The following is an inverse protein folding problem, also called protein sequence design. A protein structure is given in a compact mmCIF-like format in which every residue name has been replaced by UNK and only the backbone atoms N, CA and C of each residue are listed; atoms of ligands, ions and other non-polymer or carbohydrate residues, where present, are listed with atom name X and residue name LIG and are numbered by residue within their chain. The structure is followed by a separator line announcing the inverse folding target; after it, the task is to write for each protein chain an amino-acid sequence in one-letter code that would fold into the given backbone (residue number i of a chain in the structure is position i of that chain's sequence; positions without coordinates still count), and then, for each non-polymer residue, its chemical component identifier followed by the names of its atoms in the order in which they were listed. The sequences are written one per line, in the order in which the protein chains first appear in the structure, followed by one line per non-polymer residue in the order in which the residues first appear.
data_IF_746138523632
#
_entry.id   IF_746138523632
#
_cell.length_a   1.000
_cell.length_b   1.000
_cell.length_c   1.000
_cell.angle_alpha   90.00
_cell.angle_beta   90.00
_cell.angle_gamma   90.00
#
_symmetry.space_group_name_H-M   'P 1'
#
loop_
_entity.id
_entity.type
_entity.pdbx_description
1 polymer ?
#
# COMPACT_ATOMS: atom_id res chain seq x y z
N UNK A 1 54.45 24.15 -5.91
CA UNK A 1 53.46 22.89 -6.52
C UNK A 1 52.64 22.59 -5.30
N UNK A 2 51.54 22.65 -5.48
CA UNK A 2 50.56 22.31 -3.97
C UNK A 2 50.11 21.16 -4.69
N UNK A 3 50.04 20.44 -3.89
CA UNK A 3 49.87 18.72 -4.27
C UNK A 3 47.95 19.08 -3.84
N UNK A 4 47.10 19.23 -4.67
CA UNK A 4 45.88 19.37 -5.34
C UNK A 4 45.60 17.86 -4.48
N UNK A 5 44.55 17.49 -3.84
CA UNK A 5 44.23 16.05 -3.22
C UNK A 5 43.00 15.94 -4.39
N UNK A 6 43.36 14.91 -4.97
CA UNK A 6 42.18 14.37 -6.17
C UNK A 6 40.84 14.13 -5.52
N UNK A 7 39.54 14.77 -5.86
CA UNK A 7 38.35 14.29 -5.26
C UNK A 7 38.05 13.29 -5.33
N UNK A 8 37.13 12.95 -4.08
CA UNK A 8 36.53 11.59 -4.20
C UNK A 8 35.73 10.68 -4.76
N UNK A 9 36.08 9.59 -5.48
CA UNK A 9 35.30 9.18 -6.38
C UNK A 9 33.86 9.22 -6.32
N UNK A 10 32.92 9.04 -7.59
CA UNK A 10 31.28 9.43 -7.20
C UNK A 10 31.06 7.65 -6.25
N UNK A 11 29.60 8.19 -5.69
CA UNK A 11 29.21 6.87 -4.83
C UNK A 11 28.78 5.75 -5.90
N UNK A 12 29.20 4.89 -5.68
CA UNK A 12 28.94 3.71 -6.56
C UNK A 12 27.18 3.31 -6.52
N UNK A 13 26.71 3.61 -7.79
CA UNK A 13 25.34 3.55 -8.22
C UNK A 13 24.76 2.08 -7.67
N UNK A 14 24.04 1.90 -6.55
CA UNK A 14 23.64 0.92 -6.26
C UNK A 14 22.92 0.09 -7.35
N UNK A 15 23.79 -0.68 -8.34
CA UNK A 15 22.93 -1.53 -9.35
C UNK A 15 22.06 -2.28 -8.43
N UNK A 16 20.78 -2.08 -8.34
CA UNK A 16 19.56 -2.97 -8.19
C UNK A 16 19.99 -4.50 -9.67
N UNK A 17 20.90 -5.55 -8.74
CA UNK A 17 21.01 -6.76 -9.28
C UNK A 17 19.63 -7.02 -9.49
N UNK A 18 19.53 -7.67 -10.67
CA UNK A 18 18.13 -8.34 -11.18
C UNK A 18 17.81 -9.41 -9.64
N UNK A 19 16.20 -9.19 -10.08
CA UNK A 19 15.83 -10.41 -8.49
C UNK A 19 16.50 -11.37 -8.56
N UNK A 20 16.75 -12.14 -7.29
CA UNK A 20 17.91 -13.48 -7.24
C UNK A 20 16.38 -14.13 -7.72
N UNK A 21 17.20 -15.57 -8.56
CA UNK A 21 15.78 -16.47 -8.49
C UNK A 21 15.86 -16.67 -7.03
N UNK A 22 13.95 -17.32 -6.88
CA UNK A 22 13.52 -17.66 -5.36
C UNK A 22 14.67 -18.38 -4.82
N UNK A 23 15.06 -17.21 -3.98
CA UNK A 23 16.04 -18.09 -2.38
C UNK A 23 15.43 -19.11 -2.17
N UNK A 24 15.69 -20.42 -1.70
CA UNK A 24 15.48 -21.72 -1.66
C UNK A 24 14.97 -21.15 0.00
N UNK A 25 13.25 -21.75 0.44
CA UNK A 25 13.16 -21.20 1.56
C UNK A 25 13.97 -21.48 2.95
N UNK A 26 14.59 -20.56 3.12
CA UNK A 26 15.32 -20.13 4.78
C UNK A 26 14.54 -20.48 5.68
N UNK A 27 14.46 -21.34 6.28
CA UNK A 27 13.54 -21.02 7.28
C UNK A 27 13.79 -19.83 8.07
N UNK A 28 12.71 -18.89 8.74
CA UNK A 28 12.60 -17.92 9.32
C UNK A 28 13.52 -18.07 10.50
N UNK A 29 14.48 -16.98 10.68
CA UNK A 29 14.11 -16.67 12.67
C UNK A 29 13.43 -16.46 12.99
N UNK A 30 12.36 -17.89 13.76
CA UNK A 30 11.63 -17.62 14.69
C UNK A 30 11.99 -16.72 15.54
N UNK A 31 10.85 -15.59 15.45
CA UNK A 31 11.10 -14.84 17.01
C UNK A 31 10.90 -15.70 18.35
N UNK A 32 11.87 -15.49 18.53
CA UNK A 32 12.29 -16.67 20.03
C UNK A 32 11.20 -17.37 20.28
N UNK A 33 11.24 -18.75 19.56
CA UNK A 33 10.84 -19.42 20.42
C UNK A 33 10.20 -19.71 22.00
N UNK A 34 9.53 -19.14 22.50
CA UNK A 34 9.52 -19.34 24.02
C UNK A 34 10.03 -20.79 23.90
N UNK A 35 11.14 -21.22 25.11
CA UNK A 35 11.01 -22.70 24.85
C UNK A 35 9.74 -23.53 25.63
N UNK A 36 9.16 -24.50 24.63
CA UNK A 36 8.10 -25.16 25.43
C UNK A 36 8.21 -25.58 26.26
N UNK A 37 7.53 -25.04 27.80
CA UNK A 37 7.63 -25.51 28.95
C UNK A 37 6.68 -26.81 29.03
N UNK A 38 7.13 -27.93 29.77
CA UNK A 38 6.04 -29.06 29.61
C UNK A 38 5.08 -28.89 30.06
N UNK A 39 3.85 -29.39 29.23
CA UNK A 39 2.32 -29.02 29.55
C UNK A 39 1.89 -29.05 31.21
N UNK A 40 2.78 -30.12 31.62
CA UNK A 40 2.50 -29.83 33.93
C UNK A 40 2.87 -28.89 34.38
N UNK A 41 4.11 -27.93 33.22
CA UNK A 41 4.64 -27.00 34.41
C UNK A 41 4.24 -25.44 33.68
N UNK A 42 3.11 -25.80 32.53
CA UNK A 42 2.06 -24.61 32.10
C UNK A 42 1.65 -23.58 32.83
N UNK A 43 1.69 -22.34 33.34
CA UNK A 43 1.42 -21.35 34.29
C UNK A 43 -0.35 -21.48 33.91
N UNK A 44 -0.51 -21.95 32.48
CA UNK A 44 -1.89 -21.33 32.14
C UNK A 44 -2.74 -23.07 32.83
N UNK A 45 -2.06 -24.14 32.62
CA UNK A 45 -2.40 -25.34 32.83
C UNK A 45 -3.16 -25.60 34.44
N UNK A 46 -2.30 -24.70 35.02
CA UNK A 46 -2.61 -24.53 36.17
C UNK A 46 -3.76 -24.10 36.98
N UNK A 47 -3.72 -22.48 36.13
CA UNK A 47 -5.19 -21.63 36.06
C UNK A 47 -6.09 -22.41 35.25
N UNK A 48 -6.23 -22.98 34.47
CA UNK A 48 -7.07 -23.72 33.93
C UNK A 48 -7.63 -24.63 34.72
N UNK A 49 -7.00 -25.14 35.32
CA UNK A 49 -7.57 -26.10 36.36
C UNK A 49 -8.08 -25.23 37.37
N UNK A 50 -7.71 -24.38 37.79
CA UNK A 50 -8.56 -23.27 38.79
C UNK A 50 -9.86 -22.84 38.25
N UNK A 51 -9.65 -22.15 37.21
CA UNK A 51 -10.94 -21.50 36.40
C UNK A 51 -11.97 -22.55 35.71
N UNK A 52 -11.75 -23.66 35.54
CA UNK A 52 -12.34 -24.48 35.02
C UNK A 52 -12.88 -25.43 35.91
N UNK A 53 -12.50 -25.70 37.26
CA UNK A 53 -12.33 -26.51 38.26
C UNK A 53 -13.98 -26.26 38.65
N UNK A 54 -14.36 -27.27 39.01
CA UNK A 54 -15.78 -27.18 40.23
C UNK A 54 -16.32 -26.00 40.79
N UNK A 55 -15.36 -24.63 41.17
CA UNK A 55 -16.18 -23.56 41.58
C UNK A 55 -16.41 -22.61 40.92
N UNK A 56 -16.57 -22.74 39.65
CA UNK A 56 -17.05 -21.50 38.65
C UNK A 56 -17.78 -22.39 37.41
N UNK A 57 -19.53 -22.54 37.33
CA UNK A 57 -20.03 -23.11 36.35
C UNK A 57 -19.28 -22.51 35.11
N UNK A 58 -19.52 -23.42 34.20
CA UNK A 58 -18.60 -22.96 32.63
C UNK A 58 -19.18 -21.80 32.32
N UNK A 59 -20.50 -21.54 32.16
CA UNK A 59 -21.09 -21.03 31.58
C UNK A 59 -20.70 -19.40 31.84
N UNK A 60 -20.63 -19.28 33.46
CA UNK A 60 -20.24 -17.80 34.12
C UNK A 60 -18.91 -17.40 33.77
N UNK A 61 -17.79 -18.55 33.80
CA UNK A 61 -16.56 -18.38 33.07
C UNK A 61 -16.71 -17.79 31.66
N UNK A 62 -17.60 -18.15 30.70
CA UNK A 62 -17.25 -17.77 29.69
C UNK A 62 -18.37 -16.25 29.16
N UNK A 63 -19.10 -16.03 29.92
CA UNK A 63 -19.55 -15.24 29.88
C UNK A 63 -18.95 -13.79 31.05
N UNK A 64 -17.82 -13.80 31.85
CA UNK A 64 -17.60 -13.05 32.22
C UNK A 64 -16.12 -12.87 31.13
N UNK A 65 -15.20 -13.88 30.35
CA UNK A 65 -14.19 -13.61 29.48
C UNK A 65 -14.80 -13.22 28.61
N UNK A 66 -15.93 -13.41 28.24
CA UNK A 66 -16.69 -12.86 26.67
C UNK A 66 -16.98 -11.24 26.66
N UNK A 67 -17.26 -10.25 28.40
CA UNK A 67 -17.29 -9.45 28.21
C UNK A 67 -16.75 -8.67 28.34
N UNK A 68 -15.54 -9.12 29.47
CA UNK A 68 -13.85 -8.98 29.39
C UNK A 68 -13.14 -8.55 28.22
N UNK A 69 -13.77 -9.50 26.73
CA UNK A 69 -12.11 -9.23 25.57
C UNK A 69 -13.54 -8.56 25.34
N UNK A 70 -14.86 -8.67 24.89
CA UNK A 70 -15.41 -7.19 24.01
C UNK A 70 -15.08 -6.02 24.64
N UNK A 71 -15.35 -5.52 26.18
CA UNK A 71 -15.02 -4.49 26.48
C UNK A 71 -13.24 -3.97 25.98
N UNK A 72 -12.47 -4.90 26.57
CA UNK A 72 -11.26 -4.58 26.51
C UNK A 72 -10.99 -4.83 24.39
N UNK A 73 -11.79 -5.28 23.93
CA UNK A 73 -11.74 -4.99 22.28
C UNK A 73 -12.35 -3.86 21.77
N UNK A 74 -13.63 -3.29 22.36
CA UNK A 74 -14.01 -2.02 22.14
C UNK A 74 -13.16 -0.85 22.58
N UNK A 75 -12.45 -0.62 23.91
CA UNK A 75 -11.23 0.02 23.60
C UNK A 75 -10.14 0.27 23.00
N UNK A 76 -9.71 -0.84 22.70
CA UNK A 76 -8.49 -1.00 21.66
C UNK A 76 -9.14 -0.23 20.21
N UNK A 77 -10.27 -0.73 19.67
CA UNK A 77 -10.73 -0.10 18.32
C UNK A 77 -11.06 1.27 18.60
N UNK A 78 -11.34 1.68 19.31
CA UNK A 78 -11.56 3.47 19.92
C UNK A 78 -10.35 4.38 19.18
N UNK A 79 -9.28 3.41 19.38
CA UNK A 79 -7.83 3.97 19.38
C UNK A 79 -7.23 3.82 17.88
N UNK A 80 -7.68 2.49 17.67
CA UNK A 80 -7.14 2.11 16.47
C UNK A 80 -7.56 2.51 15.30
N UNK A 81 -8.88 2.52 15.25
CA UNK A 81 -10.23 2.73 14.31
C UNK A 81 -11.28 3.46 14.87
N UNK A 82 -11.05 4.58 14.90
CA UNK A 82 -12.50 5.70 15.38
C UNK A 82 -13.06 5.16 14.53
N UNK A 83 -14.24 5.33 15.78
CA UNK A 83 -15.96 5.06 14.77
C UNK A 83 -16.89 6.45 15.06
N UNK A 84 -18.00 6.44 14.33
CA UNK A 84 -19.55 7.11 14.76
C UNK A 84 -19.19 6.24 15.93
N UNK A 85 -20.25 7.35 17.04
CA UNK A 85 -20.50 6.40 18.27
C UNK A 85 -22.19 5.96 18.19
N UNK A 86 -22.80 6.81 17.30
CA UNK A 86 -23.76 5.78 16.93
C UNK A 86 -24.12 4.98 15.97
N UNK A 87 -23.44 4.55 14.55
CA UNK A 87 -23.77 3.76 13.67
C UNK A 87 -22.63 2.85 14.08
N UNK A 88 -21.64 2.78 14.65
CA UNK A 88 -20.04 2.41 14.79
C UNK A 88 -19.52 2.11 13.45
N UNK A 89 -19.42 3.25 12.26
CA UNK A 89 -18.93 3.08 10.76
C UNK A 89 -17.57 3.79 11.44
N UNK A 90 -16.41 3.14 10.80
CA UNK A 90 -14.88 3.65 10.94
C UNK A 90 -15.19 5.16 9.98
N UNK A 91 -13.94 5.87 10.74
CA UNK A 91 -13.92 7.29 10.16
C UNK A 91 -11.93 7.47 10.48
N UNK A 92 -11.43 7.35 8.83
CA UNK A 92 -9.74 7.55 8.86
C UNK A 92 -9.74 9.14 9.29
N UNK A 93 -8.73 9.24 10.25
CA UNK A 93 -8.08 10.33 11.06
C UNK A 93 -7.69 11.09 9.86
N UNK A 94 -8.12 12.30 10.09
CA UNK A 94 -7.00 13.12 8.47
C UNK A 94 -5.97 13.64 9.03
N UNK A 95 -4.96 13.24 7.83
CA UNK A 95 -3.60 14.06 7.88
C UNK A 95 -3.07 15.04 8.95
N UNK A 96 -2.56 15.42 9.64
CA UNK A 96 -1.84 16.42 10.04
C UNK A 96 -0.85 17.47 9.28
N UNK A 97 -0.27 16.89 8.24
CA UNK A 97 0.51 17.86 7.38
C UNK A 97 -0.26 17.42 6.02
N UNK A 98 -1.42 17.73 5.61
CA UNK A 98 -2.40 17.00 4.72
C UNK A 98 -1.60 18.01 2.95
N UNK A 99 -0.76 18.72 3.22
CA UNK A 99 -0.97 19.60 1.70
C UNK A 99 0.61 19.62 2.27
N UNK A 100 1.42 19.93 0.62
CA UNK A 100 2.96 20.51 0.85
C UNK A 100 2.75 22.04 0.61
N UNK A 101 3.12 22.71 2.01
CA UNK A 101 3.62 24.28 2.19
C UNK A 101 5.03 24.82 1.61
N UNK A 102 4.64 25.88 0.49
CA UNK A 102 5.70 26.25 -0.16
C UNK A 102 6.41 25.74 -0.41
N UNK A 103 7.77 25.47 -1.08
CA UNK A 103 8.96 25.01 -1.45
C UNK A 103 9.86 24.06 -1.11
N UNK A 104 9.61 23.15 -0.95
CA UNK A 104 10.58 21.73 -0.23
C UNK A 104 12.72 22.31 -0.87
N UNK A 105 13.27 22.02 0.70
CA UNK A 105 14.48 22.02 -0.36
C UNK A 105 14.91 20.64 -1.35
N UNK A 106 16.02 20.65 -1.74
CA UNK A 106 16.17 19.22 -2.93
C UNK A 106 16.67 18.29 -1.71
N UNK A 107 17.01 18.31 -0.77
CA UNK A 107 17.21 17.15 0.21
C UNK A 107 15.89 16.36 0.80
N UNK A 108 15.00 15.79 0.04
CA UNK A 108 14.14 15.46 0.42
C UNK A 108 14.54 13.71 0.67
N UNK A 109 13.74 13.24 1.85
CA UNK A 109 13.75 11.72 2.21
C UNK A 109 12.16 10.95 2.41
N UNK A 110 11.99 9.67 2.29
CA UNK A 110 10.31 9.42 1.97
C UNK A 110 10.65 8.14 3.16
N UNK A 111 9.85 8.17 4.10
CA UNK A 111 9.54 7.58 4.82
C UNK A 111 8.24 6.73 5.05
N UNK A 112 8.33 5.24 4.80
CA UNK A 112 7.50 4.54 4.23
C UNK A 112 7.33 3.29 5.44
N UNK A 113 6.34 2.60 5.48
CA UNK A 113 6.08 1.17 6.08
C UNK A 113 5.62 0.31 5.02
N UNK A 114 6.36 -1.01 4.10
CA UNK A 114 5.87 -2.10 3.26
C UNK A 114 4.41 -2.45 3.78
N UNK A 115 3.69 -2.39 3.99
CA UNK A 115 2.19 -3.17 4.74
C UNK A 115 1.63 -2.46 4.53
N UNK A 116 1.85 -0.66 4.46
CA UNK A 116 0.70 0.41 4.02
C UNK A 116 0.23 0.55 2.66
N UNK A 117 -1.31 0.36 2.57
CA UNK A 117 -1.07 0.69 1.23
C UNK A 117 -1.14 2.64 0.30
N UNK A 118 -1.46 3.51 1.57
CA UNK A 118 -0.94 4.80 1.76
C UNK A 118 0.35 4.84 1.18
N UNK A 119 1.19 4.41 1.68
CA UNK A 119 2.59 4.19 1.37
C UNK A 119 3.00 3.73 0.30
N UNK A 120 2.31 2.91 -0.19
CA UNK A 120 2.98 2.04 -1.54
C UNK A 120 2.65 2.87 -2.29
N UNK A 121 1.12 3.96 -2.22
CA UNK A 121 1.31 4.94 -3.41
C UNK A 121 2.38 5.58 -3.73
N UNK A 122 3.03 5.98 -2.62
CA UNK A 122 4.47 7.09 -2.93
C UNK A 122 5.41 6.09 -3.45
N UNK A 123 5.60 4.71 -3.24
CA UNK A 123 6.86 3.53 -3.49
C UNK A 123 6.76 3.77 -4.96
N UNK A 124 5.22 3.65 -5.21
CA UNK A 124 4.47 3.69 -6.57
C UNK A 124 5.10 4.77 -7.51
N UNK A 125 4.77 5.69 -7.49
CA UNK A 125 5.21 6.72 -8.10
C UNK A 125 6.38 7.11 -8.22
N UNK A 126 7.14 6.60 -7.01
CA UNK A 126 8.60 6.97 -6.72
C UNK A 126 9.70 6.17 -7.94
N UNK A 127 8.62 4.98 -8.21
CA UNK A 127 9.84 3.73 -8.84
C UNK A 127 9.32 4.14 -10.47
N UNK A 128 7.71 4.35 -10.80
CA UNK A 128 7.37 4.71 -12.48
C UNK A 128 7.69 6.02 -12.66
N UNK A 129 7.90 6.81 -11.70
CA UNK A 129 8.95 7.93 -12.78
C UNK A 129 10.30 8.01 -12.46
N UNK A 130 11.40 6.79 -12.26
CA UNK A 130 12.54 7.05 -11.73
C UNK A 130 13.03 8.02 -10.61
N UNK A 131 12.23 8.27 -9.58
CA UNK A 131 12.86 9.22 -8.69
C UNK A 131 14.02 8.61 -7.60
N UNK A 132 13.88 6.95 -7.53
CA UNK A 132 14.83 6.63 -6.88
C UNK A 132 16.07 7.61 -6.25
N UNK A 133 16.96 7.68 -7.09
CA UNK A 133 18.38 8.93 -6.78
C UNK A 133 17.71 10.09 -6.05
N UNK A 134 16.79 10.19 -6.36
CA UNK A 134 16.40 11.75 -5.80
C UNK A 134 16.08 11.84 -4.75
N UNK A 135 15.00 10.59 -4.56
CA UNK A 135 14.69 10.46 -3.25
C UNK A 135 15.01 8.97 -2.10
N UNK A 136 15.61 9.47 -1.88
CA UNK A 136 16.15 8.11 -0.79
C UNK A 136 15.01 8.20 0.15
N UNK A 137 15.44 6.64 0.81
CA UNK A 137 13.69 5.82 1.61
C UNK A 137 14.38 4.91 3.07
N UNK A 138 13.68 5.06 4.41
CA UNK A 138 13.66 4.38 4.56
C UNK A 138 12.42 3.73 5.36
N UNK A 139 12.52 2.44 5.66
CA UNK A 139 11.52 1.35 6.05
C UNK A 139 11.04 1.32 7.10
N UNK A 140 10.18 1.64 7.57
CA UNK A 140 9.67 1.40 8.87
C UNK A 140 8.74 0.24 8.68
N UNK A 141 8.87 -0.97 10.29
CA UNK A 141 8.27 -1.80 10.49
C UNK A 141 7.06 -1.98 11.43
N UNK A 142 6.46 -2.36 11.49
CA UNK A 142 5.04 -2.59 12.60
C UNK A 142 6.11 -2.99 14.28
N UNK A 143 5.91 -2.08 15.15
CA UNK A 143 6.71 -2.86 16.25
C UNK A 143 5.73 -2.91 16.79
N UNK A 144 5.95 -3.68 18.24
CA UNK A 144 4.94 -4.66 19.14
C UNK A 144 4.33 -3.72 19.86
N UNK A 145 5.19 -2.47 19.99
CA UNK A 145 3.63 -1.47 20.59
C UNK A 145 2.76 -0.81 19.42
N UNK A 146 2.26 -1.57 18.79
CA UNK A 146 1.38 -0.79 17.23
C UNK A 146 2.39 0.73 16.56
N UNK A 147 3.32 1.15 16.98
CA UNK A 147 4.04 2.51 16.73
C UNK A 147 5.25 1.58 15.19
N UNK A 148 5.08 2.54 14.27
CA UNK A 148 6.35 2.31 13.31
C UNK A 148 7.37 2.80 13.55
N UNK A 149 8.18 1.71 13.71
CA UNK A 149 9.93 1.26 14.16
C UNK A 149 10.92 0.92 13.13
N UNK A 150 12.15 1.27 13.12
CA UNK A 150 13.24 0.92 12.63
C UNK A 150 14.09 -0.10 12.99
N UNK A 151 14.91 -1.30 12.95
CA UNK A 151 15.12 -2.18 12.92
C UNK A 151 16.54 -2.33 12.14
N UNK A 152 17.70 -2.68 12.77
CA UNK A 152 18.86 -3.35 12.54
C UNK A 152 19.15 -3.24 10.92
N UNK A 153 18.44 -4.47 10.24
CA UNK A 153 17.68 -4.67 9.21
C UNK A 153 17.18 -4.03 7.99
N UNK A 154 16.51 -2.72 9.07
CA UNK A 154 15.55 -1.83 8.07
C UNK A 154 15.94 -0.34 9.29
N UNK A 155 16.72 0.14 9.34
CA UNK A 155 17.26 1.19 9.77
C UNK A 155 16.31 2.69 9.06
N UNK A 156 16.16 4.04 10.17
CA UNK A 156 16.16 4.82 9.81
C UNK A 156 17.95 5.45 9.14
N UNK A 157 17.72 5.50 7.52
CA UNK A 157 19.44 6.09 6.90
C UNK A 157 18.69 7.49 6.77
N UNK A 158 18.59 8.15 7.23
CA UNK A 158 18.89 9.37 7.62
C UNK A 158 19.02 10.35 9.41
N UNK A 159 18.42 9.80 10.56
CA UNK A 159 19.08 9.87 11.42
C UNK A 159 19.26 8.89 12.44
N UNK A 160 19.39 7.81 12.07
CA UNK A 160 19.43 6.81 12.98
C UNK A 160 18.41 6.34 13.67
N UNK A 161 17.14 6.82 13.81
CA UNK A 161 16.12 6.56 14.65
C UNK A 161 15.74 5.02 14.71
N UNK A 162 15.33 4.90 16.03
CA UNK A 162 14.77 4.14 16.57
C UNK A 162 12.85 3.96 15.60
N UNK A 163 12.63 4.94 16.17
CA UNK A 163 10.80 4.79 15.92
C UNK A 163 10.31 6.14 15.02
N UNK A 164 9.41 5.89 14.05
CA UNK A 164 9.42 7.39 13.52
C UNK A 164 8.67 8.79 14.30
N UNK A 165 8.22 8.02 15.47
CA UNK A 165 7.93 9.05 16.21
C UNK A 165 8.89 9.93 16.87
N UNK A 166 10.09 9.30 16.71
CA UNK A 166 11.34 10.14 17.07
C UNK A 166 11.81 11.18 15.91
N UNK A 167 11.21 10.82 14.25
CA UNK A 167 11.86 11.77 13.37
C UNK A 167 10.42 12.74 13.56
N UNK A 168 9.21 12.44 13.66
CA UNK A 168 8.38 13.39 13.87
C UNK A 168 8.51 14.87 14.87
N UNK A 169 9.37 14.24 15.91
CA UNK A 169 9.55 14.93 17.57
C UNK A 169 10.53 15.74 17.00
N UNK A 170 11.85 15.13 15.87
CA UNK A 170 12.92 15.90 15.63
C UNK A 170 12.57 17.34 15.04
N UNK A 171 11.61 17.42 14.59
CA UNK A 171 10.91 18.24 13.76
C UNK A 171 11.33 20.09 13.90
N UNK A 172 11.61 20.65 13.43
CA UNK A 172 12.76 21.59 13.88
C UNK A 172 11.38 22.68 14.33
N UNK A 173 9.84 22.46 14.28
CA UNK A 173 8.63 23.49 14.33
C UNK A 173 8.70 22.91 16.31
N UNK A 174 9.17 21.64 16.32
CA UNK A 174 9.03 21.23 18.00
C UNK A 174 7.71 20.41 18.20
N UNK A 175 7.26 19.51 19.10
CA UNK A 175 5.94 19.50 19.93
C UNK A 175 5.10 18.63 18.80
N UNK A 176 5.66 17.31 18.29
CA UNK A 176 4.87 16.73 17.08
C UNK A 176 3.59 15.94 18.09
N UNK A 177 2.38 16.31 18.68
CA UNK A 177 1.70 15.81 19.31
C UNK A 177 0.42 14.89 17.80
N UNK A 178 0.62 13.94 17.91
CA UNK A 178 -0.59 13.00 17.19
C UNK A 178 -0.18 11.84 16.63
N UNK A 179 -0.77 10.79 15.67
CA UNK A 179 0.05 9.45 14.90
C UNK A 179 0.53 10.00 14.19
N UNK A 180 2.10 9.69 14.48
CA UNK A 180 3.30 9.52 13.94
C UNK A 180 2.70 8.24 12.22
N UNK A 181 2.45 8.77 11.39
CA UNK A 181 1.90 7.84 10.17
C UNK A 181 2.95 7.76 8.88
N UNK A 182 2.46 7.11 8.02
CA UNK A 182 3.21 6.76 6.80
C UNK A 182 2.27 6.69 5.52
N UNK A 183 3.12 7.42 4.84
CA UNK A 183 3.80 7.91 4.49
C UNK A 183 4.47 9.52 5.15
N UNK A 184 5.20 9.78 4.88
CA UNK A 184 6.04 10.83 5.56
C UNK A 184 7.28 11.25 4.36
N UNK A 185 6.76 12.31 3.96
CA UNK A 185 7.63 13.25 2.83
C UNK A 185 8.21 14.61 4.02
N UNK A 186 10.09 13.80 4.04
CA UNK A 186 10.56 15.24 4.64
C UNK A 186 11.34 15.81 3.56
N UNK A 187 12.06 17.39 4.65
CA UNK A 187 12.89 18.18 4.14
C UNK A 187 14.36 17.73 4.78
N UNK A 188 15.36 17.29 4.60
CA UNK A 188 16.44 16.82 5.61
C UNK A 188 17.36 18.19 5.69
N UNK A 189 17.02 19.03 4.96
CA UNK A 189 18.05 20.29 4.97
C UNK A 189 17.60 21.40 6.24
N UNK A 190 16.00 21.27 6.08
CA UNK A 190 15.26 22.34 6.85
C UNK A 190 14.69 21.05 8.44
N UNK A 191 15.04 19.98 8.35
CA UNK A 191 14.76 19.27 9.65
C UNK A 191 13.04 19.25 9.70
N UNK A 192 12.18 19.21 8.49
CA UNK A 192 10.83 19.63 9.10
C UNK A 192 9.78 18.44 8.11
N UNK A 193 8.30 18.17 8.49
CA UNK A 193 7.60 17.52 7.75
C UNK A 193 7.16 18.17 6.63
N UNK A 194 7.26 17.75 5.45
CA UNK A 194 6.60 18.43 4.22
C UNK A 194 4.88 17.73 3.88
N UNK A 195 4.96 16.81 4.16
CA UNK A 195 3.53 16.22 3.95
C UNK A 195 3.20 14.52 4.61
N UNK A 196 2.80 14.72 5.55
CA UNK A 196 2.29 12.93 5.52
C UNK A 196 0.74 12.91 4.74
N UNK A 197 -0.22 13.34 4.01
CA UNK A 197 -1.09 13.13 3.14
C UNK A 197 -0.56 12.19 1.65
N UNK A 198 -1.04 10.67 1.52
CA UNK A 198 -0.45 10.03 0.60
C UNK A 198 -0.47 10.33 -0.83
N UNK A 199 -1.88 11.19 -1.14
CA UNK A 199 -2.61 11.61 -2.33
C UNK A 199 -1.50 12.87 -3.01
N UNK A 200 -1.25 13.64 -2.10
CA UNK A 200 -0.42 14.88 -2.32
C UNK A 200 0.95 14.90 -2.28
N UNK A 201 1.45 14.01 -1.79
CA UNK A 201 2.87 13.70 -1.90
C UNK A 201 2.78 12.95 -2.90
N UNK A 202 1.80 12.14 -3.81
CA UNK A 202 2.05 11.79 -5.16
C UNK A 202 2.12 12.46 -6.30
N UNK A 203 1.02 13.80 -5.90
CA UNK A 203 1.07 14.82 -6.89
C UNK A 203 2.43 15.12 -7.02
N UNK A 204 2.66 15.81 -5.40
CA UNK A 204 4.43 16.61 -5.58
C UNK A 204 5.43 16.11 -5.84
N UNK A 205 5.60 14.22 -6.26
CA UNK A 205 6.24 13.57 -6.81
C UNK A 205 5.98 13.68 -8.70
N UNK A 206 4.90 13.57 -8.88
CA UNK A 206 4.91 13.86 -10.37
C UNK A 206 5.34 15.50 -10.71
N UNK A 207 4.82 16.37 -10.00
CA UNK A 207 5.79 17.76 -10.46
C UNK A 207 7.09 17.54 -10.22
N UNK A 208 7.37 16.73 -8.85
CA UNK A 208 9.71 17.02 -9.15
C UNK A 208 10.02 15.83 -10.27
N UNK A 209 8.97 14.97 -10.99
CA UNK A 209 9.97 14.03 -11.71
C UNK A 209 9.59 14.61 -12.98
N UNK A 210 8.80 15.92 -13.52
CA UNK A 210 8.51 16.58 -14.64
C UNK A 210 9.21 17.67 -14.62
N UNK A 211 10.08 18.03 -13.57
CA UNK A 211 10.35 19.75 -13.27
C UNK A 211 12.28 18.90 -13.81
N UNK A 212 12.64 17.32 -12.83
CA UNK A 212 13.96 17.22 -13.27
C UNK A 212 13.78 16.30 -14.69
N UNK A 213 13.19 16.13 -15.40
CA UNK A 213 12.80 15.61 -16.81
C UNK A 213 12.88 13.43 -16.13
N UNK A 214 13.42 12.97 -15.18
CA UNK A 214 13.01 12.14 -14.98
C UNK A 214 11.89 10.94 -15.29
N UNK A 215 11.15 11.55 -15.73
CA UNK A 215 10.15 10.51 -15.88
C UNK A 215 9.89 9.37 -16.93
N UNK A 216 10.71 9.48 -17.89
CA UNK A 216 10.58 8.66 -18.83
C UNK A 216 9.83 8.84 -20.09
N UNK A 217 9.27 10.00 -19.97
CA UNK A 217 7.72 9.68 -20.70
C UNK A 217 6.67 9.86 -19.82
N UNK A 218 6.59 9.00 -19.01
CA UNK A 218 5.37 8.71 -18.29
C UNK A 218 4.97 10.09 -17.29
N UNK A 219 3.32 10.50 -17.48
CA UNK A 219 3.16 11.49 -16.77
C UNK A 219 1.80 10.73 -15.75
N UNK A 220 1.95 10.46 -14.81
CA UNK A 220 0.76 10.31 -13.95
C UNK A 220 -0.24 10.70 -13.70
N UNK A 221 0.07 12.17 -14.07
CA UNK A 221 -0.82 13.41 -13.65
C UNK A 221 -1.20 14.80 -14.21
N UNK A 222 -0.91 14.18 -15.44
CA UNK A 222 -1.08 15.49 -16.86
C UNK A 222 -2.05 15.94 -16.68
N UNK A 223 -2.07 17.02 -17.09
CA UNK A 223 -2.68 18.41 -16.78
C UNK A 223 -3.98 18.24 -17.09
N UNK A 224 -4.54 17.64 -18.68
CA UNK A 224 -5.68 17.61 -19.37
C UNK A 224 -6.52 15.90 -18.73
N UNK A 225 -5.87 15.31 -17.90
CA UNK A 225 -6.89 14.41 -17.26
C UNK A 225 -6.31 14.73 -15.91
N UNK A 226 -6.50 15.49 -14.98
CA UNK A 226 -6.68 15.59 -13.63
C UNK A 226 -8.10 15.66 -13.22
N UNK A 227 -9.37 16.65 -14.14
CA UNK A 227 -10.27 16.66 -13.46
C UNK A 227 -10.94 15.27 -13.84
N UNK A 228 -10.67 14.12 -14.56
CA UNK A 228 -11.02 13.05 -14.48
C UNK A 228 -10.06 12.12 -13.70
N UNK A 229 -9.08 12.64 -13.39
CA UNK A 229 -8.06 11.95 -12.29
C UNK A 229 -8.78 11.79 -10.53
N UNK A 230 -9.75 13.42 -10.56
CA UNK A 230 -9.80 13.80 -9.48
C UNK A 230 -11.42 12.68 -9.27
N UNK A 231 -12.41 13.14 -10.68
CA UNK A 231 -13.56 12.43 -10.47
C UNK A 231 -13.59 10.78 -10.20
N UNK A 232 -12.39 10.25 -10.50
CA UNK A 232 -12.50 8.87 -9.85
C UNK A 232 -11.48 8.66 -8.77
N UNK A 233 -10.58 9.41 -7.96
CA UNK A 233 -10.37 9.56 -7.07
C UNK A 233 -11.35 9.52 -5.94
N UNK A 234 -12.42 10.71 -6.43
CA UNK A 234 -13.11 10.90 -5.55
C UNK A 234 -14.83 9.88 -5.19
N UNK A 235 -14.70 8.89 -6.41
CA UNK A 235 -15.06 7.75 -6.28
C UNK A 235 -14.48 6.10 -5.71
N UNK A 236 -13.39 6.41 -6.00
CA UNK A 236 -12.70 5.24 -5.45
C UNK A 236 -11.96 5.37 -3.80
N UNK A 237 -11.94 6.69 -3.19
CA UNK A 237 -11.39 6.64 -2.31
C UNK A 237 -11.92 6.26 -0.80
N UNK A 238 -13.71 6.57 -1.25
CA UNK A 238 -14.31 6.78 -0.11
C UNK A 238 -15.02 5.03 -0.14
N UNK A 239 -15.29 4.17 -1.37
CA UNK A 239 -15.12 3.39 -1.66
C UNK A 239 -14.69 1.72 -1.58
N UNK A 240 -13.35 2.13 -1.92
CA UNK A 240 -12.75 1.01 -2.35
C UNK A 240 -11.33 0.91 -1.36
N UNK A 241 -10.98 2.52 -1.66
CA UNK A 241 -9.29 2.32 -0.86
C UNK A 241 -9.55 2.73 0.56
N UNK A 242 -10.66 3.25 0.97
CA UNK A 242 -11.20 3.39 2.69
C UNK A 242 -12.22 2.58 2.78
N UNK A 243 -12.93 2.15 2.07
CA UNK A 243 -13.99 0.97 1.94
C UNK A 243 -13.20 -0.30 2.29
N UNK A 244 -12.18 -1.12 2.14
CA UNK A 244 -12.28 -2.18 2.75
C UNK A 244 -11.51 -2.05 4.30
N UNK A 245 -10.84 -0.79 4.55
CA UNK A 245 -10.91 0.09 6.49
C UNK A 245 -12.45 0.06 7.15
N UNK A 246 -13.45 0.31 6.02
CA UNK A 246 -14.58 0.58 6.49
C UNK A 246 -15.40 -0.90 6.82
N UNK A 247 -15.29 -1.79 6.25
CA UNK A 247 -15.05 -3.37 6.34
C UNK A 247 -14.74 -3.86 7.54
N UNK A 248 -13.44 -3.71 7.44
CA UNK A 248 -12.40 -4.50 8.44
C UNK A 248 -12.14 -3.47 9.60
N UNK A 249 -12.50 -2.50 9.69
CA UNK A 249 -12.88 -1.89 11.17
C UNK A 249 -14.25 -1.51 11.55
N UNK A 250 -15.52 -2.09 11.26
CA UNK A 250 -16.80 -1.73 11.27
C UNK A 250 -17.00 -2.35 12.78
N UNK A 251 -17.76 -1.70 13.38
CA UNK A 251 -18.38 -1.97 14.70
C UNK A 251 -19.34 -2.63 15.01
N UNK A 252 -20.17 -2.26 14.36
CA UNK A 252 -21.43 -2.66 14.40
C UNK A 252 -22.15 -3.50 12.80
N UNK A 253 -22.93 -4.15 13.00
CA UNK A 253 -23.16 -5.63 12.25
C UNK A 253 -23.71 -4.52 10.81
N UNK A 254 -24.76 -2.94 10.68
CA UNK A 254 -25.12 -2.60 9.99
C UNK A 254 -24.13 -1.47 9.46
N UNK A 255 -22.95 -0.81 9.95
CA UNK A 255 -21.81 -0.09 9.42
C UNK A 255 -21.23 -1.44 8.63
N UNK A 256 -21.05 -2.42 8.71
CA UNK A 256 -20.11 -3.31 8.16
C UNK A 256 -21.04 -3.89 6.88
N UNK A 257 -22.18 -4.03 7.19
CA UNK A 257 -23.33 -4.40 5.82
C UNK A 257 -23.11 -3.37 4.44
N UNK A 258 -23.36 -2.41 5.26
CA UNK A 258 -23.69 -0.51 4.48
C UNK A 258 -21.96 -0.21 3.85
N UNK A 259 -20.99 -0.41 4.35
CA UNK A 259 -19.76 -0.40 3.89
C UNK A 259 -19.22 -1.45 2.85
N UNK A 260 -19.75 -3.15 3.41
CA UNK A 260 -19.43 -4.26 2.35
C UNK A 260 -20.68 -3.95 0.91
N UNK A 261 -21.37 -3.24 1.04
CA UNK A 261 -22.30 -3.17 -0.17
C UNK A 261 -21.90 -1.88 -0.76
N UNK A 262 -21.44 -0.84 -0.24
CA UNK A 262 -20.72 -0.28 -1.22
C UNK A 262 -19.38 -0.24 -1.81
N UNK A 263 -18.30 -0.58 -0.98
CA UNK A 263 -17.62 -1.70 -1.96
C UNK A 263 -17.57 -2.45 -3.17
N UNK A 264 -18.70 -3.71 -3.06
CA UNK A 264 -19.03 -4.40 -3.88
C UNK A 264 -19.64 -4.18 -5.35
N UNK A 265 -20.16 -3.11 -4.78
CA UNK A 265 -20.65 -2.05 -5.96
C UNK A 265 -20.15 -1.18 -6.16
N UNK A 266 -18.91 -0.55 -5.82
CA UNK A 266 -18.03 -0.06 -6.63
C UNK A 266 -17.13 -0.80 -7.62
N UNK A 267 -16.40 -2.30 -6.99
CA UNK A 267 -16.06 -3.11 -7.35
C UNK A 267 -16.65 -3.60 -8.92
N UNK A 268 -17.88 -3.97 -8.49
CA UNK A 268 -18.85 -4.09 -10.22
C UNK A 268 -19.01 -3.36 -11.00
N UNK A 269 -18.58 -1.90 -10.62
CA UNK A 269 -18.68 -0.76 -11.83
C UNK A 269 -17.23 -0.75 -12.24
N UNK A 270 -16.04 -0.79 -11.39
CA UNK A 270 -14.93 -0.54 -12.10
C UNK A 270 -14.72 -2.09 -12.71
N UNK A 271 -15.76 -3.11 -12.59
CA UNK A 271 -15.12 -4.55 -13.48
C UNK A 271 -15.61 -3.84 -14.90
N UNK A 272 -17.24 -3.61 -15.10
CA UNK A 272 -17.86 -3.32 -16.19
C UNK A 272 -16.89 -1.64 -17.13
N UNK A 273 -16.40 -0.87 -16.03
CA UNK A 273 -15.50 0.38 -16.87
C UNK A 273 -14.23 -0.60 -17.47
N UNK A 274 -13.09 -1.34 -16.38
CA UNK A 274 -11.77 -1.64 -16.80
C UNK A 274 -12.37 -3.17 -18.28
N UNK A 275 -13.84 -3.29 -18.01
CA UNK A 275 -13.67 -4.10 -19.71
C UNK A 275 -13.50 -3.48 -20.74
N UNK A 276 -13.88 -2.53 -20.47
CA UNK A 276 -13.77 -1.59 -22.13
C UNK A 276 -13.08 -0.55 -21.94
N UNK A 277 -11.84 -0.23 -21.00
CA UNK A 277 -10.89 0.55 -20.80
C UNK A 277 -9.98 0.18 -20.61
N UNK A 278 -8.52 0.66 -20.75
CA UNK A 278 -7.37 0.22 -20.46
C UNK A 278 -6.63 0.35 -19.31
N UNK A 279 -6.81 1.71 -18.61
CA UNK A 279 -7.41 2.26 -17.57
C UNK A 279 -8.04 2.76 -16.58
N UNK A 280 -8.21 3.66 -15.37
CA UNK A 280 -9.32 4.14 -15.14
C UNK A 280 -9.38 5.56 -15.95
N UNK A 281 -8.59 6.50 -16.72
CA UNK A 281 -8.75 7.38 -17.39
C UNK A 281 -8.65 7.33 -18.78
N UNK A 282 -8.29 5.61 -19.39
CA UNK A 282 -8.38 5.74 -20.65
C UNK A 282 -7.21 5.17 -20.78
N UNK A 283 -6.24 5.34 -22.09
CA UNK A 283 -4.87 4.37 -22.22
C UNK A 283 -4.08 4.45 -21.64
N UNK A 284 -3.60 5.67 -20.57
CA UNK A 284 -2.57 5.65 -19.97
C UNK A 284 -2.75 5.68 -18.85
N UNK A 285 -1.55 5.07 -17.51
CA UNK A 285 -1.59 5.05 -16.50
C UNK A 285 -1.86 6.26 -15.81
N UNK A 286 -2.24 6.66 -14.52
CA UNK A 286 -2.65 7.60 -13.77
C UNK A 286 -2.42 7.94 -12.79
N UNK A 287 -2.32 8.64 -11.57
CA UNK A 287 -2.61 8.73 -10.31
C UNK A 287 -3.73 7.59 -9.78
N UNK A 288 -4.68 8.01 -10.24
CA UNK A 288 -6.13 7.54 -10.00
C UNK A 288 -5.88 5.64 -9.95
N UNK A 289 -5.51 5.14 -11.10
CA UNK A 289 -4.93 3.62 -11.04
C UNK A 289 -3.94 3.12 -10.00
N UNK A 290 -2.76 4.19 -9.86
CA UNK A 290 -2.12 3.77 -8.99
C UNK A 290 -3.07 3.75 -6.90
N UNK A 291 -3.97 4.68 -7.18
CA UNK A 291 -4.23 5.24 -5.74
C UNK A 291 -5.25 3.48 -5.58
N UNK A 292 -5.75 3.08 -6.79
CA UNK A 292 -6.39 1.87 -6.70
C UNK A 292 -5.69 0.76 -6.25
N UNK A 293 -4.82 0.71 -7.57
CA UNK A 293 -4.07 -0.47 -7.59
C UNK A 293 -3.22 -0.88 -6.00
N UNK A 294 -2.87 -0.45 -5.34
CA UNK A 294 -2.36 -0.42 -3.94
C UNK A 294 -3.24 -0.74 -3.10
N UNK A 295 -4.66 -1.22 -3.08
CA UNK A 295 -5.53 -1.41 -2.88
C UNK A 295 -5.89 -3.07 -3.38
N UNK A 296 -6.30 -3.27 -4.97
CA UNK A 296 -6.47 -4.47 -5.57
C UNK A 296 -4.93 -5.77 -4.79
N UNK A 297 -3.85 -5.10 -5.09
CA UNK A 297 -3.02 -5.72 -5.06
C UNK A 297 -3.00 -6.82 -3.99
N UNK A 298 -3.47 -6.01 -2.51
CA UNK A 298 -3.86 -6.99 -1.41
C UNK A 298 -5.04 -7.65 -1.06
N UNK A 299 -5.97 -7.28 -2.09
CA UNK A 299 -7.24 -7.57 -1.90
C UNK A 299 -7.61 -9.19 -1.33
N UNK A 300 -7.03 -10.00 -2.19
CA UNK A 300 -7.39 -11.48 -1.95
C UNK A 300 -6.59 -12.10 -0.47
N UNK A 301 -4.95 -11.58 -0.64
CA UNK A 301 -4.25 -11.76 0.58
C UNK A 301 -4.48 -11.31 2.06
N UNK A 302 -5.04 -9.97 1.82
CA UNK A 302 -5.58 -9.16 3.03
C UNK A 302 -6.75 -9.21 3.53
N UNK A 303 -7.48 -7.94 2.49
CA UNK A 303 -8.81 -7.66 2.56
C UNK A 303 -10.03 -8.68 2.62
N UNK A 304 -9.74 -9.65 1.96
CA UNK A 304 -10.65 -10.56 1.72
C UNK A 304 -11.06 -11.50 2.66
N UNK A 305 -10.50 -11.85 3.56
CA UNK A 305 -10.37 -12.62 4.87
C UNK A 305 -10.23 -11.56 6.21
N UNK A 306 -9.38 -10.78 6.52
CA UNK A 306 -9.06 -10.42 7.79
C UNK A 306 -10.15 -9.16 7.98
N UNK A 307 -10.17 -7.99 6.61
CA UNK A 307 -10.90 -7.10 6.67
C UNK A 307 -12.74 -8.00 6.17
N UNK A 308 -12.71 -9.04 6.22
CA UNK A 308 -14.23 -9.50 5.60
C UNK A 308 -14.74 -9.04 4.26
N UNK A 309 -13.93 -8.71 3.41
CA UNK A 309 -14.19 -8.58 1.96
C UNK A 309 -15.13 -9.86 1.21
N UNK A 310 -15.72 -10.50 1.78
CA UNK A 310 -15.68 -11.59 1.25
C UNK A 310 -16.90 -12.12 0.11
N UNK A 311 -17.51 -10.86 -0.38
CA UNK A 311 -18.64 -11.60 -1.13
C UNK A 311 -17.95 -12.29 -2.32
N UNK A 312 -17.04 -11.65 -2.91
CA UNK A 312 -15.96 -12.01 -4.30
C UNK A 312 -15.01 -11.91 -3.92
N UNK A 313 -13.61 -12.59 -4.52
CA UNK A 313 -12.39 -12.45 -4.33
C UNK A 313 -11.74 -11.65 -6.19
N UNK A 314 -10.83 -11.07 -6.10
CA UNK A 314 -10.43 -10.27 -6.96
C UNK A 314 -10.33 -11.07 -7.80
N UNK A 315 -9.66 -12.27 -7.89
CA UNK A 315 -9.38 -13.10 -9.06
C UNK A 315 -10.37 -13.85 -9.76
N UNK A 316 -11.76 -13.71 -9.48
CA UNK A 316 -12.60 -13.49 -9.46
C UNK A 316 -13.84 -12.58 -10.25
N UNK A 317 -13.04 -11.28 -10.69
CA UNK A 317 -13.20 -9.93 -11.78
C UNK A 317 -12.18 -10.26 -12.31
N UNK A 318 -12.72 -10.35 -13.92
CA UNK A 318 -11.98 -11.03 -15.00
C UNK A 318 -10.89 -9.60 -15.12
N UNK A 319 -11.24 -8.58 -15.33
CA UNK A 319 -11.08 -6.94 -15.96
C UNK A 319 -10.18 -6.88 -14.81
N UNK A 320 -10.93 -6.79 -13.30
CA UNK A 320 -10.03 -6.22 -12.04
C UNK A 320 -8.30 -7.23 -12.21
N UNK A 321 -9.03 -8.35 -12.10
CA UNK A 321 -7.60 -9.19 -12.24
C UNK A 321 -6.29 -8.86 -12.90
N UNK A 322 -6.90 -8.79 -14.47
CA UNK A 322 -6.52 -8.26 -15.42
C UNK A 322 -5.64 -6.98 -15.43
N UNK A 323 -6.13 -6.11 -15.00
CA UNK A 323 -5.40 -4.46 -14.56
C UNK A 323 -4.78 -4.50 -13.67
N UNK A 324 -4.81 -5.32 -12.31
CA UNK A 324 -3.97 -5.44 -11.13
C UNK A 324 -2.64 -6.25 -12.08
N UNK A 325 -2.68 -7.32 -13.17
CA UNK A 325 -1.43 -7.58 -13.23
C UNK A 325 -0.81 -7.19 -14.34
N UNK A 326 -1.58 -6.56 -15.14
CA UNK A 326 -0.52 -4.81 -16.24
C UNK A 326 -0.27 -3.98 -15.19
N UNK A 327 -0.51 -3.34 -14.27
CA UNK A 327 0.03 -2.33 -12.96
C UNK A 327 1.21 -3.22 -12.71
N UNK A 328 0.98 -4.48 -12.62
CA UNK A 328 2.40 -5.37 -11.55
C UNK A 328 3.38 -5.48 -12.33
N UNK A 329 3.32 -5.72 -13.32
CA UNK A 329 4.12 -5.81 -15.10
C UNK A 329 4.87 -5.05 -15.02
N UNK A 330 4.55 -3.83 -14.82
CA UNK A 330 5.28 -2.21 -15.32
C UNK A 330 6.32 -2.91 -14.62
N UNK A 331 7.97 -2.07 -15.30
CA UNK A 331 9.16 -1.75 -14.42
C UNK A 331 9.01 -1.07 -13.18
N UNK A 332 9.79 -2.16 -12.47
CA UNK A 332 9.67 -1.37 -11.24
C UNK A 332 8.75 -1.55 -10.23
N UNK A 333 7.46 -1.69 -10.75
CA UNK A 333 6.22 -2.23 -9.52
C UNK A 333 6.18 -3.10 -8.74
N UNK A 334 6.73 -4.92 -9.53
CA UNK A 334 6.89 -6.65 -8.62
C UNK A 334 7.31 -5.61 -7.49
N UNK A 335 8.96 -5.11 -7.52
CA UNK A 335 9.79 -4.85 -7.07
C UNK A 335 9.00 -3.85 -5.03
N UNK A 336 8.15 -3.58 -5.75
CA UNK A 336 7.54 -2.48 -4.25
C UNK A 336 6.59 -3.29 -3.60
N UNK A 337 6.05 -4.59 -4.50
CA UNK A 337 5.47 -5.65 -4.19
C UNK A 337 5.62 -6.44 -3.07
N UNK A 338 5.95 -6.28 -1.64
CA UNK A 338 6.59 -7.23 -0.54
C UNK A 338 5.02 -8.02 0.02
N UNK A 339 4.64 -8.86 -0.71
CA UNK A 339 3.68 -9.59 -0.17
C UNK A 339 3.70 -10.13 0.96
N UNK A 340 5.09 -10.42 1.70
CA UNK A 340 5.53 -11.23 2.69
C UNK A 340 5.50 -9.99 3.99
N UNK A 341 5.88 -9.07 3.50
CA UNK A 341 5.67 -7.98 5.07
C UNK A 341 4.37 -7.59 4.71
N UNK A 342 3.33 -7.14 3.66
CA UNK A 342 1.92 -7.34 3.40
C UNK A 342 1.28 -8.33 4.66
N UNK A 343 1.26 -9.06 4.50
CA UNK A 343 0.76 -10.43 5.08
C UNK A 343 1.32 -10.38 6.60
N UNK A 344 2.19 -9.81 7.44
CA UNK A 344 2.86 -9.93 8.25
C UNK A 344 2.32 -8.56 8.90
N UNK A 345 2.25 -7.65 8.24
CA UNK A 345 1.94 -6.25 9.26
C UNK A 345 -0.07 -6.31 9.29
N UNK A 346 -0.56 -7.17 8.30
CA UNK A 346 -1.73 -6.92 8.81
C UNK A 346 -2.41 -8.26 9.49
N UNK A 347 -1.58 -9.25 9.27
CA UNK A 347 -2.77 -10.77 10.52
C UNK A 347 -1.46 -10.68 11.89
N UNK A 348 -0.07 -9.89 11.19
CA UNK A 348 1.16 -9.93 12.60
C UNK A 348 0.79 -8.38 13.56
N UNK A 349 0.92 -7.54 13.04
CA UNK A 349 0.34 -6.32 13.50
C UNK A 349 -0.92 -5.61 13.96
N UNK A 350 -1.91 -5.95 13.35
CA UNK A 350 -3.59 -5.53 13.31
C UNK A 350 -4.18 -6.42 14.68
N UNK A 351 -3.12 -6.82 16.04
CA UNK A 351 -3.99 -7.54 16.99
C UNK A 351 -5.50 -7.62 17.34
N UNK A 352 -6.05 -6.51 17.04
CA UNK A 352 -7.87 -6.43 17.75
C UNK A 352 -8.22 -7.38 16.62
N UNK A 353 -8.03 -7.52 15.43
CA UNK A 353 -8.70 -8.28 14.27
C UNK A 353 -8.19 -9.50 14.26
N UNK A 354 -6.73 -10.00 14.61
CA UNK A 354 -6.28 -11.48 14.23
C UNK A 354 -5.35 -11.04 15.60
N UNK A 355 -6.08 -11.85 16.58
CA UNK A 355 -5.72 -11.76 18.15
C UNK A 355 -4.35 -12.91 18.58
N UNK A 356 -4.43 -14.30 17.27
CA UNK A 356 -3.72 -15.43 17.38
C UNK A 356 -2.51 -15.00 16.66
N UNK A 357 -2.21 -13.82 15.94
CA UNK A 357 -1.09 -13.78 15.00
C UNK A 357 -0.91 -14.90 14.35
N UNK A 358 -1.59 -15.37 13.88
CA UNK A 358 -1.34 -16.42 12.77
C UNK A 358 -1.70 -16.26 11.65
N UNK A 359 -0.47 -15.95 10.95
CA UNK A 359 -0.87 -16.01 8.95
C UNK A 359 -1.43 -17.09 8.17
N UNK A 360 -2.07 -16.93 7.57
CA UNK A 360 -2.49 -17.25 6.52
C UNK A 360 -1.53 -18.04 6.03
N UNK A 361 -2.07 -19.23 4.91
CA UNK A 361 -1.14 -19.01 3.73
C UNK A 361 -1.59 -17.89 2.88
N UNK A 362 -0.44 -17.96 1.72
CA UNK A 362 -0.83 -16.53 0.89
C UNK A 362 -1.44 -17.39 -0.50
N UNK A 363 -3.08 -17.06 -0.63
CA UNK A 363 -3.03 -17.01 -2.30
C UNK A 363 -3.04 -17.44 -3.06
N UNK A 364 -2.58 -18.60 -3.93
CA UNK A 364 -2.02 -18.88 -4.96
C UNK A 364 -1.86 -17.52 -6.43
N UNK A 365 -2.77 -16.76 -6.19
CA UNK A 365 -3.21 -15.93 -7.27
C UNK A 365 -2.25 -14.97 -6.84
N UNK A 366 -1.84 -14.76 -5.51
CA UNK A 366 -0.94 -13.68 -5.19
C UNK A 366 0.55 -13.95 -5.55
N UNK A 367 0.94 -15.27 -6.02
CA UNK A 367 2.38 -15.24 -6.25
C UNK A 367 3.08 -14.56 -7.07
N UNK A 368 4.36 -14.25 -7.40
CA UNK A 368 5.07 -13.52 -8.14
C UNK A 368 4.48 -14.37 -9.88
N UNK A 369 4.73 -15.43 -9.45
CA UNK A 369 4.41 -16.31 -11.02
C UNK A 369 3.13 -16.34 -11.39
N UNK A 370 1.78 -16.24 -10.71
CA UNK A 370 0.68 -15.46 -10.97
C UNK A 370 0.57 -14.33 -11.24
N UNK A 371 0.92 -13.63 -10.50
CA UNK A 371 0.92 -11.71 -11.26
C UNK A 371 1.83 -11.63 -12.27
N UNK A 372 2.90 -12.44 -12.79
CA UNK A 372 3.24 -12.05 -14.14
C UNK A 372 2.59 -13.08 -15.30
N UNK A 373 1.79 -13.79 -15.12
CA UNK A 373 1.05 -14.22 -16.17
C UNK A 373 0.79 -13.37 -16.80
N UNK A 374 -0.03 -13.38 -18.25
CA UNK A 374 -0.50 -12.45 -19.21
C UNK A 374 -1.58 -11.69 -18.80
N UNK A 375 -1.99 -10.48 -18.46
CA UNK A 375 -2.98 -9.67 -18.65
C UNK A 375 -4.03 -9.58 -19.80
N UNK A 376 -3.28 -9.32 -21.17
CA UNK A 376 -4.16 -9.23 -22.54
C UNK A 376 -4.85 -7.75 -22.62
N UNK A 377 -4.39 -6.65 -21.75
CA UNK A 377 -4.71 -5.61 -21.82
C UNK A 377 -4.31 -4.64 -22.61
N UNK A 378 -3.04 -4.94 -23.70
CA UNK A 378 -2.61 -4.21 -24.76
C UNK A 378 -4.08 -4.11 -25.97
N UNK A 379 -4.49 -4.93 -25.75
CA UNK A 379 -5.65 -4.86 -26.87
C UNK A 379 -6.89 -3.79 -26.84
N UNK A 380 -6.80 -3.34 -25.11
CA UNK A 380 -8.15 -2.27 -25.02
C UNK A 380 -7.56 -0.65 -24.79
N UNK A 381 -6.12 -0.54 -25.53
CA UNK A 381 -5.54 0.69 -26.05
C UNK A 381 -6.02 1.48 -27.91
N UNK A 382 -6.50 2.37 -27.68
CA UNK A 382 -6.59 2.55 -28.80
C UNK A 382 -5.62 2.41 -29.90
N UNK A 383 -4.18 2.58 -29.63
CA UNK A 383 -2.91 2.37 -30.29
C UNK A 383 -3.00 1.37 -31.09
N UNK A 384 -3.49 0.31 -30.63
CA UNK A 384 -3.84 -0.89 -30.99
C UNK A 384 -4.31 -1.29 -31.94
N UNK A 385 -5.40 -0.36 -31.64
CA UNK A 385 -6.51 -0.74 -33.08
C UNK A 385 -5.77 0.19 -34.30
N UNK A 386 -5.10 1.28 -34.02
CA UNK A 386 -4.58 1.99 -35.56
C UNK A 386 -3.49 1.45 -36.07
N UNK A 387 -2.64 0.71 -35.29
CA UNK A 387 -1.70 -0.42 -35.96
C UNK A 387 -2.38 -1.69 -36.64
N UNK A 388 -3.28 -2.02 -36.05
CA UNK A 388 -4.31 -3.03 -36.83
C UNK A 388 -4.72 -2.75 -38.13
N UNK A 389 -4.63 -1.02 -38.57
CA UNK A 389 -5.94 -0.75 -39.47
C UNK A 389 -4.51 -0.15 -40.78
N UNK A 390 -3.66 -0.10 -40.30
CA UNK A 390 -2.61 0.73 -41.73
C UNK A 390 -2.50 -0.84 -42.94
N UNK A 391 -2.76 -1.92 -42.83
CA UNK A 391 -2.88 -2.69 -43.92
C UNK A 391 -3.86 -2.89 -44.60
N UNK A 392 -4.36 -1.97 -45.61
CA UNK A 392 -5.40 -1.84 -46.88
C UNK A 392 -5.43 -0.33 -47.63
N UNK A 393 -4.58 -0.76 -48.98
CA UNK A 393 -5.40 -0.08 -49.88
C UNK A 393 -5.11 0.70 -50.27
N UNK A 394 -4.35 1.07 -51.63
CA UNK A 394 -4.10 2.64 -52.72
C UNK A 394 -3.57 2.04 -53.80
N UNK A 395 -3.39 1.44 -54.44
CA UNK A 395 -3.30 0.85 -55.98
C UNK A 395 -3.87 2.25 -56.60
N UNK A 396 -3.07 3.52 -57.19
CA UNK A 396 -3.06 3.94 -58.47
C UNK A 396 -2.36 4.49 -58.93
N UNK A 397 -2.45 4.47 -60.49
CA UNK A 397 -1.83 4.30 -61.17
C UNK A 397 -1.14 5.67 -62.00
N UNK A 398 -0.24 5.83 -61.57
CA UNK A 398 0.48 7.17 -61.96
C UNK A 398 0.62 6.40 -63.59
N UNK A 399 0.46 7.21 -64.58
CA UNK A 399 1.07 7.81 -65.82
C UNK A 399 -0.02 8.75 -66.51
N UNK A 400 -0.37 9.61 -65.87
CA UNK A 400 -0.49 10.52 -67.39
C UNK A 400 1.04 11.22 -67.89
N UNK A 401 1.27 11.65 -69.12
CA UNK A 401 1.34 13.20 -69.62
C UNK A 401 1.74 12.35 -71.27
N UNK A 402 0.87 13.03 -72.15
CA UNK A 402 0.85 12.98 -73.62
C UNK A 402 0.89 14.57 -73.22
N UNK A 403 1.75 15.84 -74.01
CA UNK A 403 1.92 16.80 -74.72
C UNK A 403 2.83 17.18 -75.34
N UNK A 404 3.21 17.53 -76.39
CA UNK A 404 4.40 18.62 -77.21
C UNK A 404 5.60 18.47 -77.23
#
# INVERSE_FOLDING_TARGET
MPMWSQPPPPPSSLQLRRPPPPLPHRPRRLRSRLSPIAASQDPLTALSRLLWGRALPPSQLVLAVRHGWTAAWGLLMRQLAPSDPATGAFTRTPSRFPAVVGTPSARLHLYVGLPCPWAHRALLVRALLGLERRLPLSVAVPGDDGAWSFTPDSPDALYGKRKLREVYASARRGGFEGRASVPLLWDAERREVVCNESIEITKFLCDLAAADGSAGGLDLWPPELRQDIDRWYSFIYPSVNNGVYRCGFAQSQEAYDAAAGELFAALDRLEDHLSGSRYLCGDTLTLADVCLFTTLVRFDLVYHSLFRCTRRKLVEYASLHAYTRDIYQMPGVAGTCDMAAIADGYFGALFPLNPGGILPLVPASCSPEALLEPHGREALSSSAAADAGGGGNGRQLEATSASN
#
